data_IF_562284043958
#
_entry.id   IF_562284043958
#
_cell.length_a   1.000
_cell.length_b   1.000
_cell.length_c   1.000
_cell.angle_alpha   90.00
_cell.angle_beta   90.00
_cell.angle_gamma   90.00
#
_symmetry.space_group_name_H-M   'P 1'
#
loop_
_entity.id
_entity.type
_entity.pdbx_description
1 polymer ?
#
# COMPACT_ATOMS: atom_id res chain seq x y z
N UNK A 1 -6.41 13.16 5.97
CA UNK A 1 -4.81 12.02 4.69
C UNK A 1 -4.45 11.10 5.74
N UNK A 2 -4.16 9.74 5.45
CA UNK A 2 -3.75 8.54 6.31
C UNK A 2 -2.60 8.82 4.70
N UNK A 3 -1.06 8.35 5.53
CA UNK A 3 -0.03 8.16 5.02
C UNK A 3 0.42 7.58 5.10
N UNK A 4 1.32 6.39 4.16
CA UNK A 4 2.31 5.34 4.42
C UNK A 4 3.54 5.69 3.73
N UNK A 5 4.16 5.80 4.52
CA UNK A 5 5.90 6.16 4.44
C UNK A 5 6.75 4.83 3.84
N UNK A 6 7.29 5.43 2.82
CA UNK A 6 8.38 4.03 2.64
C UNK A 6 9.00 3.17 3.49
N UNK A 7 9.73 3.59 4.17
CA UNK A 7 10.18 3.23 6.06
C UNK A 7 9.23 2.93 6.52
N UNK A 8 8.60 2.02 7.46
CA UNK A 8 7.35 1.86 7.35
C UNK A 8 7.08 2.63 9.10
N UNK A 9 8.57 3.67 9.48
CA UNK A 9 7.96 4.74 10.37
C UNK A 9 7.39 4.21 11.56
N UNK A 10 7.01 2.99 11.80
CA UNK A 10 6.47 2.56 13.54
C UNK A 10 7.34 3.03 14.44
N UNK A 11 6.59 3.56 15.71
CA UNK A 11 7.24 4.11 16.82
C UNK A 11 7.97 2.82 17.89
N UNK A 12 9.34 2.39 17.45
CA UNK A 12 9.64 0.36 18.09
C UNK A 12 9.45 0.63 19.66
N UNK A 13 9.21 2.00 20.36
CA UNK A 13 9.30 2.06 22.09
C UNK A 13 7.17 2.31 22.15
N UNK A 14 6.29 1.67 21.11
CA UNK A 14 5.11 1.33 21.20
C UNK A 14 4.20 0.08 20.86
N UNK A 15 3.76 -0.46 21.36
CA UNK A 15 2.83 -1.41 20.73
C UNK A 15 2.01 -1.14 19.48
N UNK A 16 1.66 -2.28 19.03
CA UNK A 16 1.26 -1.86 17.75
C UNK A 16 -0.38 -1.49 18.26
N UNK A 17 -1.23 -1.87 19.08
CA UNK A 17 -2.24 -1.08 19.49
C UNK A 17 -2.05 0.62 19.46
N UNK A 18 -1.02 1.00 19.81
CA UNK A 18 -0.31 2.39 20.35
C UNK A 18 -0.06 2.72 19.40
N UNK A 19 0.50 2.02 17.84
CA UNK A 19 0.89 2.80 17.19
C UNK A 19 -0.08 2.73 15.88
N UNK A 20 -1.03 2.21 16.02
CA UNK A 20 -2.58 1.99 15.39
C UNK A 20 -3.25 3.76 15.99
N UNK A 21 -3.30 3.52 16.97
CA UNK A 21 -3.89 4.88 18.44
C UNK A 21 -3.80 5.86 18.12
N UNK A 22 -2.22 6.35 17.72
CA UNK A 22 -1.52 7.56 17.88
C UNK A 22 -2.51 8.75 17.31
N UNK A 23 -2.74 8.27 16.32
CA UNK A 23 -3.35 10.19 15.57
C UNK A 23 -4.85 10.43 16.21
N UNK A 24 -5.87 9.22 16.50
CA UNK A 24 -6.84 9.14 17.32
C UNK A 24 -6.46 9.44 18.47
N UNK A 25 -5.45 8.84 19.34
CA UNK A 25 -5.44 9.92 20.52
C UNK A 25 -4.84 11.17 20.78
N UNK A 26 -3.95 11.65 19.39
CA UNK A 26 -3.72 13.06 19.39
C UNK A 26 -4.95 14.02 19.10
N UNK A 27 -6.03 13.36 18.30
CA UNK A 27 -7.28 14.12 17.96
C UNK A 27 -8.30 14.03 19.48
N UNK A 28 -7.68 13.14 20.62
CA UNK A 28 -8.59 13.23 21.77
C UNK A 28 -10.13 12.26 21.54
N UNK A 29 -9.71 11.37 20.81
CA UNK A 29 -10.64 10.16 20.98
C UNK A 29 -10.85 9.93 22.19
N UNK A 30 -12.36 9.32 22.67
CA UNK A 30 -12.46 8.70 23.58
C UNK A 30 -11.54 7.23 23.58
N UNK A 31 -11.04 6.88 24.87
CA UNK A 31 -10.32 5.14 24.83
C UNK A 31 -10.79 4.50 24.41
N UNK A 32 -12.18 3.93 24.56
CA UNK A 32 -12.92 2.97 24.40
C UNK A 32 -12.67 2.81 22.39
N UNK A 33 -13.21 3.97 22.26
CA UNK A 33 -13.38 4.23 20.40
C UNK A 33 -11.94 4.05 20.49
N UNK A 34 -10.92 4.55 20.59
CA UNK A 34 -9.74 4.01 19.98
C UNK A 34 -9.61 2.29 20.08
N UNK A 35 -9.52 1.70 21.04
CA UNK A 35 -9.57 0.20 21.36
C UNK A 35 -10.31 -0.53 20.45
N UNK A 36 -11.51 -0.27 20.33
CA UNK A 36 -12.48 -0.49 19.48
C UNK A 36 -11.93 -0.48 17.50
N UNK A 37 -11.45 0.67 17.17
CA UNK A 37 -11.12 0.84 15.97
C UNK A 37 -9.64 0.38 15.78
N UNK A 38 -9.35 0.05 17.04
CA UNK A 38 -7.60 -0.80 16.81
C UNK A 38 -7.96 -2.21 16.60
N UNK A 39 -9.10 -2.12 17.08
CA UNK A 39 -9.28 -3.64 17.15
C UNK A 39 -9.64 -4.24 15.67
N UNK A 40 -10.68 -3.44 14.88
CA UNK A 40 -11.29 -3.44 13.46
C UNK A 40 -10.34 -3.49 12.76
N UNK A 41 -9.35 -2.15 12.81
CA UNK A 41 -8.22 -2.43 11.90
C UNK A 41 -7.31 -3.45 11.63
N UNK A 42 -6.96 -4.05 13.08
CA UNK A 42 -6.11 -5.31 13.35
C UNK A 42 -6.55 -6.81 12.36
N UNK A 43 -8.13 -6.77 12.30
CA UNK A 43 -8.85 -8.17 11.67
C UNK A 43 -8.79 -7.16 9.88
N UNK A 44 -8.88 -5.97 9.64
CA UNK A 44 -8.91 -5.28 8.46
C UNK A 44 -7.81 -5.98 7.84
N UNK A 45 -6.29 -5.86 8.77
CA UNK A 45 -5.09 -5.74 7.67
C UNK A 45 -5.04 -7.47 8.13
N UNK A 46 -5.90 -8.24 9.01
CA UNK A 46 -5.78 -9.92 8.46
C UNK A 46 -4.33 -9.94 9.72
N UNK A 47 -4.22 -9.34 10.61
CA UNK A 47 -3.81 -9.43 12.22
C UNK A 47 -4.57 -10.14 13.01
N UNK A 48 -4.21 -11.30 13.88
CA UNK A 48 -5.26 -10.90 14.64
C UNK A 48 -5.35 -10.42 16.18
N UNK A 49 -6.15 -9.36 16.55
CA UNK A 49 -5.85 -8.75 17.51
C UNK A 49 -5.51 -8.69 18.68
N UNK A 50 -5.90 -10.41 19.41
CA UNK A 50 -5.68 -10.73 20.72
C UNK A 50 -3.84 -11.06 20.79
N UNK A 51 -3.22 -11.29 19.59
CA UNK A 51 -1.94 -12.16 19.52
C UNK A 51 -1.37 -11.02 18.83
N UNK A 52 -1.58 -9.52 18.76
CA UNK A 52 -0.84 -8.73 18.13
C UNK A 52 -0.59 -7.04 18.66
N UNK A 53 -1.86 -6.91 19.25
CA UNK A 53 -2.23 -5.53 19.86
C UNK A 53 -1.21 -5.37 20.79
N UNK A 54 -0.56 -5.77 21.68
CA UNK A 54 0.75 -5.81 22.80
C UNK A 54 1.77 -6.22 22.48
N UNK A 55 2.27 -6.49 20.81
CA UNK A 55 3.42 -6.90 20.68
C UNK A 55 4.11 -5.41 20.03
N UNK A 56 5.40 -5.58 20.11
CA UNK A 56 6.28 -4.33 19.56
C UNK A 56 6.61 -4.11 18.17
N UNK A 57 6.73 -3.64 17.79
CA UNK A 57 7.68 -3.69 16.06
C UNK A 57 8.68 -4.38 15.72
N UNK A 58 9.32 -4.62 16.70
CA UNK A 58 10.54 -5.54 16.65
C UNK A 58 9.92 -7.05 17.10
N UNK A 59 8.82 -7.32 16.50
CA UNK A 59 8.31 -8.82 17.04
C UNK A 59 7.98 -8.74 15.60
N UNK A 60 7.93 -8.24 15.29
CA UNK A 60 6.69 -8.46 13.46
C UNK A 60 7.81 -8.97 12.52
N UNK A 61 7.52 -9.41 11.36
CA UNK A 61 7.74 -9.63 10.02
C UNK A 61 8.04 -8.57 9.47
N UNK A 62 8.47 -7.61 8.19
CA UNK A 62 8.65 -6.45 7.36
C UNK A 62 7.18 -6.46 6.76
N UNK A 63 6.46 -7.64 5.95
CA UNK A 63 5.24 -7.71 6.31
C UNK A 63 4.08 -7.38 7.14
N UNK A 64 4.01 -7.80 8.22
CA UNK A 64 3.68 -7.50 8.93
C UNK A 64 4.12 -6.04 10.02
N UNK A 65 4.75 -5.74 9.32
CA UNK A 65 4.81 -4.16 10.23
C UNK A 65 4.18 -2.99 9.11
N UNK A 66 4.71 -3.52 7.85
CA UNK A 66 3.79 -2.78 7.02
C UNK A 66 2.33 -2.71 7.19
N UNK A 67 1.36 -3.60 7.35
CA UNK A 67 0.05 -4.12 7.26
C UNK A 67 -0.38 -3.31 8.42
N UNK A 68 0.88 -3.26 9.77
CA UNK A 68 0.41 -2.04 11.06
C UNK A 68 0.39 -0.88 10.30
N UNK A 69 1.41 -0.56 9.61
CA UNK A 69 1.50 1.04 8.67
C UNK A 69 0.46 1.26 8.15
N UNK A 70 -0.41 0.55 7.16
CA UNK A 70 -1.41 0.60 6.40
C UNK A 70 -2.65 0.85 7.54
N UNK A 71 -2.59 0.39 8.91
CA UNK A 71 -3.78 0.41 9.52
C UNK A 71 -3.72 1.52 10.23
N UNK A 72 -2.57 1.98 10.67
CA UNK A 72 -2.44 3.25 11.16
C UNK A 72 -2.63 4.41 10.55
N UNK A 73 -2.48 4.54 9.00
CA UNK A 73 -2.77 5.58 8.14
C UNK A 73 -4.40 5.30 7.97
N UNK A 74 -5.27 4.42 8.18
CA UNK A 74 -6.43 4.11 8.05
C UNK A 74 -7.33 4.75 9.44
N UNK A 75 -6.43 5.14 10.67
CA UNK A 75 -7.03 5.42 11.93
C UNK A 75 -8.22 5.98 12.38
N UNK A 76 -7.61 7.20 11.52
CA UNK A 76 -9.08 8.17 11.66
C UNK A 76 -10.03 8.11 10.54
N UNK A 77 -10.20 7.01 9.65
CA UNK A 77 -11.24 6.80 8.70
C UNK A 77 -10.77 7.74 7.63
N UNK A 78 -9.33 8.27 6.72
CA UNK A 78 -9.46 9.35 6.13
C UNK A 78 -10.02 9.37 5.38
N UNK A 79 -10.34 10.13 4.06
CA UNK A 79 -11.29 9.91 2.44
C UNK A 79 -9.98 9.94 1.58
N UNK A 80 -8.79 10.23 2.05
CA UNK A 80 -7.58 9.83 0.98
C UNK A 80 -6.76 9.22 1.70
N UNK A 81 -5.75 8.40 0.91
CA UNK A 81 -4.52 7.44 1.59
C UNK A 81 -3.17 8.03 0.80
N UNK A 82 -2.41 8.31 0.98
CA UNK A 82 -0.95 8.49 0.38
C UNK A 82 -0.20 7.38 0.47
N UNK A 83 0.14 6.20 -0.31
CA UNK A 83 1.18 5.57 -0.22
C UNK A 83 2.34 6.02 -1.37
N UNK A 84 3.31 6.07 -0.47
CA UNK A 84 5.27 6.47 -0.89
C UNK A 84 6.11 4.91 -1.05
N UNK A 85 5.83 4.55 -2.03
CA UNK A 85 6.57 3.30 -2.37
C UNK A 85 6.36 2.26 -1.67
N UNK A 86 4.94 1.97 -0.92
CA UNK A 86 4.79 0.74 0.11
C UNK A 86 5.64 -0.50 0.19
N UNK A 87 6.21 -0.57 -0.95
CA UNK A 87 6.38 -2.46 -1.48
C UNK A 87 8.28 -2.62 -1.51
N UNK A 88 8.79 -1.21 -2.03
CA UNK A 88 10.47 -1.15 -2.26
C UNK A 88 11.28 -1.99 -1.56
N UNK A 89 11.09 -1.98 -0.23
CA UNK A 89 11.58 -2.88 1.10
C UNK A 89 11.15 -4.33 1.45
N UNK A 90 10.89 -4.68 0.27
CA UNK A 90 9.90 -6.09 0.65
C UNK A 90 10.68 -7.02 -0.18
N UNK A 91 10.84 -8.22 0.34
CA UNK A 91 10.84 -9.80 -0.93
C UNK A 91 9.69 -9.93 -1.92
N UNK A 92 9.65 -10.88 -3.07
CA UNK A 92 8.88 -10.72 -3.86
C UNK A 92 7.63 -11.43 -3.36
N UNK A 93 7.68 -12.11 -2.41
CA UNK A 93 6.55 -13.02 -1.91
C UNK A 93 5.58 -12.35 -1.14
N UNK A 94 6.39 -11.62 -0.35
CA UNK A 94 5.73 -10.47 0.70
C UNK A 94 4.85 -9.24 0.21
N UNK A 95 5.85 -8.84 -1.19
CA UNK A 95 5.34 -8.10 -1.62
C UNK A 95 3.96 -8.48 -2.56
N UNK A 96 4.23 -9.49 -3.20
CA UNK A 96 2.95 -10.05 -3.87
C UNK A 96 1.62 -9.96 -2.97
N UNK A 97 1.58 -10.43 -1.45
CA UNK A 97 1.04 -11.04 -0.85
C UNK A 97 -0.02 -9.49 0.01
N UNK A 98 0.81 -8.81 0.12
CA UNK A 98 0.81 -7.23 0.57
C UNK A 98 -0.11 -6.52 -0.63
N UNK A 99 0.15 -6.48 -1.91
CA UNK A 99 -0.69 -5.72 -2.79
C UNK A 99 -1.79 -6.28 -3.02
N UNK A 100 -2.25 -7.57 -2.81
CA UNK A 100 -3.24 -8.26 -2.71
C UNK A 100 -4.31 -7.90 -1.64
N UNK A 101 -3.50 -7.82 -0.54
CA UNK A 101 -3.71 -6.93 0.69
C UNK A 101 -4.75 -5.88 1.00
N UNK A 102 -3.70 -5.32 0.31
CA UNK A 102 -4.21 -3.54 0.17
C UNK A 102 -5.20 -3.35 -1.20
N UNK A 103 -4.99 -3.92 -1.88
CA UNK A 103 -6.60 -4.04 -3.27
C UNK A 103 -7.65 -4.82 -2.69
N UNK A 104 -7.44 -5.83 -1.91
CA UNK A 104 -8.72 -6.02 -0.95
C UNK A 104 -9.35 -5.17 -0.29
N UNK A 105 -8.37 -4.30 0.62
CA UNK A 105 -8.62 -3.62 1.29
C UNK A 105 -9.14 -2.14 1.19
N UNK A 106 -8.89 -1.82 -0.16
CA UNK A 106 -9.43 -0.85 -0.63
C UNK A 106 -10.69 -0.95 -1.61
N UNK A 107 -10.89 -2.04 -2.24
CA UNK A 107 -12.42 -2.85 -2.42
C UNK A 107 -13.22 -2.86 -1.39
N UNK A 108 -12.78 -3.19 0.03
CA UNK A 108 -13.98 -3.00 0.87
C UNK A 108 -14.38 -2.03 1.71
N UNK A 109 -13.39 -0.62 1.30
CA UNK A 109 -13.74 0.48 2.01
C UNK A 109 -14.35 1.61 0.61
N UNK A 110 -15.44 1.31 0.96
CA UNK A 110 -16.18 2.92 -0.20
C UNK A 110 -15.82 3.86 0.37
N UNK A 111 -15.96 4.97 -1.32
CA UNK A 111 -15.36 6.12 -0.54
C UNK A 111 -14.26 6.65 -0.53
N UNK A 112 -13.19 5.47 -0.80
CA UNK A 112 -11.80 6.03 -0.40
C UNK A 112 -11.16 6.47 -1.53
N UNK A 113 -10.16 7.57 -1.41
CA UNK A 113 -9.17 7.50 -2.40
C UNK A 113 -8.15 6.85 -2.34
N UNK A 114 -6.96 5.87 -3.08
CA UNK A 114 -5.80 5.42 -2.64
C UNK A 114 -4.96 6.14 -3.54
N UNK A 115 -4.00 6.97 -3.31
CA UNK A 115 -2.87 7.46 -4.01
C UNK A 115 -1.32 6.57 -4.15
N UNK A 116 -1.22 5.76 -5.00
CA UNK A 116 0.06 5.14 -4.86
C UNK A 116 1.00 5.51 -5.24
N UNK A 117 2.37 6.12 -4.93
CA UNK A 117 3.42 6.31 -6.05
C UNK A 117 4.50 5.64 -5.91
N UNK A 118 4.54 4.80 -7.09
CA UNK A 118 5.78 3.70 -7.51
C UNK A 118 6.56 4.17 -8.42
N UNK A 119 7.70 3.31 -8.44
CA UNK A 119 8.82 3.28 -9.89
C UNK A 119 8.90 1.95 -10.75
N UNK A 120 7.36 1.07 -10.02
CA UNK A 120 7.32 -0.11 -10.91
C UNK A 120 5.91 -0.02 -11.26
N UNK A 121 6.16 -0.28 -12.79
CA UNK A 121 4.52 0.13 -13.44
C UNK A 121 4.03 -1.40 -13.20
N UNK A 122 4.13 -2.78 -12.78
CA UNK A 122 3.70 -3.72 -12.78
C UNK A 122 2.65 -3.43 -11.39
N UNK A 123 3.32 -2.86 -10.64
CA UNK A 123 2.40 -2.10 -9.38
C UNK A 123 1.21 -1.19 -10.02
N UNK A 124 1.48 -0.70 -10.35
CA UNK A 124 0.57 1.16 -10.88
C UNK A 124 -0.20 0.27 -11.72
N UNK A 125 -0.44 -0.40 -12.68
CA UNK A 125 -1.23 -1.58 -13.47
C UNK A 125 -1.96 -2.14 -12.70
N UNK A 126 -1.62 -2.80 -11.67
CA UNK A 126 -1.87 -4.16 -10.63
C UNK A 126 -2.97 -3.59 -9.79
N UNK A 127 -2.44 -2.60 -9.24
CA UNK A 127 -3.53 -1.76 -7.95
C UNK A 127 -4.65 -0.52 -8.57
N UNK A 128 -3.44 -0.14 -9.50
CA UNK A 128 -4.39 1.30 -9.94
C UNK A 128 -5.89 1.05 -10.84
N UNK A 129 -7.21 1.87 -10.61
CA UNK A 129 -8.22 1.94 -10.90
C UNK A 129 -8.22 3.39 -12.18
N UNK A 130 -6.73 3.90 -12.12
CA UNK A 130 -6.33 4.69 -12.88
C UNK A 130 -4.81 5.22 -13.16
N UNK A 131 -4.18 5.23 -13.96
CA UNK A 131 -2.63 5.03 -13.96
C UNK A 131 -1.73 6.94 -14.51
N UNK A 132 -1.23 7.38 -13.69
CA UNK A 132 -0.34 8.53 -14.33
C UNK A 132 1.09 8.21 -14.22
N UNK A 133 1.20 8.56 -15.54
CA UNK A 133 2.68 8.35 -15.19
C UNK A 133 3.78 9.57 -15.82
N UNK A 134 4.54 9.93 -15.17
CA UNK A 134 5.18 11.12 -14.77
C UNK A 134 6.48 10.83 -15.38
N UNK A 135 7.34 11.73 -16.48
CA UNK A 135 8.58 12.25 -16.42
C UNK A 135 9.17 13.51 -16.65
N UNK A 136 10.33 13.91 -15.84
CA UNK A 136 10.84 15.01 -16.38
C UNK A 136 9.52 15.92 -15.40
N UNK A 137 8.83 15.89 -14.86
CA UNK A 137 7.79 17.03 -14.19
C UNK A 137 6.57 17.12 -14.76
N UNK A 138 6.61 16.48 -15.84
CA UNK A 138 5.22 16.77 -16.55
C UNK A 138 4.90 15.31 -16.74
N UNK A 139 3.16 15.42 -16.81
CA UNK A 139 2.20 14.28 -16.93
C UNK A 139 2.39 13.58 -18.16
N UNK A 140 2.90 12.18 -18.42
CA UNK A 140 3.07 11.79 -19.48
C UNK A 140 1.67 10.91 -20.44
N UNK A 141 0.75 10.59 -19.52
CA UNK A 141 -0.24 9.93 -19.57
C UNK A 141 -0.85 9.58 -18.34
N UNK A 142 -2.28 9.87 -18.25
CA UNK A 142 -3.53 9.88 -16.82
C UNK A 142 -4.42 9.27 -17.72
N UNK A 143 -4.45 7.46 -17.30
CA UNK A 143 -5.84 6.74 -18.18
C UNK A 143 -5.88 5.57 -17.50
N UNK A 144 -6.95 5.02 -17.31
CA UNK A 144 -6.61 3.66 -17.37
C UNK A 144 -5.69 2.11 -17.57
N UNK A 145 -5.43 1.28 -16.14
CA UNK A 145 -4.41 0.55 -16.86
C UNK A 145 -4.18 -0.03 -18.13
N UNK A 146 -6.18 -0.46 -18.86
CA UNK A 146 -5.88 -1.36 -19.76
C UNK A 146 -6.12 -0.31 -21.09
N UNK A 147 -5.80 1.32 -21.07
CA UNK A 147 -5.47 2.07 -22.16
C UNK A 147 -4.32 2.89 -21.94
N UNK A 148 -3.65 2.33 -20.83
CA UNK A 148 -2.17 2.82 -20.98
C UNK A 148 -1.52 1.64 -21.85
N UNK A 149 -1.47 0.65 -21.47
CA UNK A 149 -0.98 -0.45 -22.30
C UNK A 149 -1.15 -0.70 -23.81
N UNK A 150 -2.36 -0.19 -23.81
CA UNK A 150 -2.96 -0.59 -25.27
C UNK A 150 -3.11 0.45 -26.20
N UNK A 151 -2.87 1.74 -25.46
CA UNK A 151 -2.66 3.03 -26.17
C UNK A 151 -1.53 3.83 -26.00
N UNK A 152 -0.45 3.94 -25.75
CA UNK A 152 0.63 4.31 -24.82
C UNK A 152 0.22 5.87 -25.54
N UNK A 153 0.29 6.88 -24.69
CA UNK A 153 0.28 8.15 -25.78
C UNK A 153 1.54 8.52 -25.86
N UNK A 154 2.69 8.27 -25.29
CA UNK A 154 3.99 8.98 -25.77
C UNK A 154 5.30 7.64 -26.11
N UNK A 155 6.25 8.29 -26.63
CA UNK A 155 7.35 7.06 -26.59
C UNK A 155 8.11 6.86 -25.21
N UNK A 156 8.03 8.09 -24.43
CA UNK A 156 8.71 7.15 -23.10
C UNK A 156 7.73 6.30 -22.43
N UNK A 157 6.46 6.08 -22.45
CA UNK A 157 5.37 5.57 -21.86
C UNK A 157 5.60 4.32 -23.08
N UNK A 158 5.35 4.26 -24.18
CA UNK A 158 5.85 2.42 -24.70
C UNK A 158 7.09 2.26 -24.52
N UNK A 159 8.89 2.61 -24.00
CA UNK A 159 9.60 2.50 -23.96
C UNK A 159 9.32 1.60 -22.25
N UNK A 160 8.99 2.65 -21.64
CA UNK A 160 8.66 2.26 -19.75
C UNK A 160 7.45 0.35 -20.06
N UNK A 161 7.07 0.57 -20.62
CA UNK A 161 6.20 -1.19 -20.83
C UNK A 161 6.44 -1.59 -21.90
N UNK A 162 7.62 -1.61 -22.84
CA UNK A 162 8.57 -2.13 -23.02
C UNK A 162 9.88 -2.97 -22.45
N UNK A 163 9.87 -2.52 -21.06
CA UNK A 163 10.69 -3.60 -20.10
C UNK A 163 9.91 -4.51 -19.12
N UNK A 164 8.66 -4.04 -18.91
CA UNK A 164 7.69 -5.18 -18.55
C UNK A 164 7.77 -6.31 -19.56
N UNK A 165 7.33 -6.32 -21.14
CA UNK A 165 7.58 -7.54 -21.85
C UNK A 165 8.56 -8.07 -22.37
N UNK A 166 9.68 -7.58 -21.73
CA UNK A 166 11.26 -8.09 -21.99
C UNK A 166 11.17 -9.33 -20.60
N UNK A 167 10.40 -8.68 -19.61
CA UNK A 167 10.82 -9.48 -18.47
C UNK A 167 9.64 -10.86 -18.98
N UNK A 168 8.91 -10.54 -19.42
CA UNK A 168 7.98 -11.83 -19.27
C UNK A 168 7.94 -12.62 -20.63
N UNK A 169 9.47 -12.47 -21.94
CA UNK A 169 9.86 -13.54 -22.32
C UNK A 169 10.95 -13.49 -21.96
N UNK A 170 11.77 -13.56 -20.87
CA UNK A 170 12.27 -14.16 -19.94
C UNK A 170 11.89 -15.03 -18.89
N UNK A 171 10.87 -15.14 -18.80
CA UNK A 171 10.27 -16.66 -18.44
C UNK A 171 9.51 -17.45 -19.11
N UNK A 172 9.66 -16.87 -20.38
CA UNK A 172 8.73 -18.04 -21.37
C UNK A 172 9.51 -19.22 -21.65
N UNK A 173 11.17 -19.04 -21.20
CA UNK A 173 11.87 -20.14 -21.10
C UNK A 173 12.37 -20.88 -20.67
N UNK A 174 11.31 -21.03 -19.24
CA UNK A 174 11.25 -21.37 -17.92
C UNK A 174 10.10 -22.80 -18.16
N UNK A 175 9.38 -22.58 -19.38
CA UNK A 175 7.85 -23.28 -19.74
C UNK A 175 7.83 -24.13 -20.82
N UNK A 176 9.05 -24.12 -21.45
CA UNK A 176 9.60 -25.42 -22.48
C UNK A 176 10.95 -25.80 -21.92
#
# INVERSE_FOLDING_TARGET
>A
IGYVVQQIGLFPHMTIAQNIGVVPKMLNWPHEKIVSRVTELLKLVQLDPESFADRYPSQLSGGQQQRVGVARALATNPPYVLFDEPFGALDALTRLELQREVKRIHDSLANKTFLFVTHDINEALFLGQRVMVMHGGKIEQFATPEEVVTHPATTFVKELLGTVQQNEQLWGWVHD
#
